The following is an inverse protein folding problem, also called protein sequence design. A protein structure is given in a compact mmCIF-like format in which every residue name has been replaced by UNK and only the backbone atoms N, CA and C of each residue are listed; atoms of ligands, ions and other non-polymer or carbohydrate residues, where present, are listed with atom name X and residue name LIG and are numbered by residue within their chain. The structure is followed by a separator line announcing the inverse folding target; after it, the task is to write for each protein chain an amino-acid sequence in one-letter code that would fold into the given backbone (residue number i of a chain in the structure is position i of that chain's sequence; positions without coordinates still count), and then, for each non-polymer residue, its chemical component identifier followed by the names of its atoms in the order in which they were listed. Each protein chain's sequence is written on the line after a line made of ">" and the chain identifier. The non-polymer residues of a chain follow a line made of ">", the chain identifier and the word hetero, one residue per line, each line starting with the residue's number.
data_IF_402995239872
#
_entry.id   IF_402995239872
#
_cell.length_a   1.000
_cell.length_b   1.000
_cell.length_c   1.000
_cell.angle_alpha   90.00
_cell.angle_beta   90.00
_cell.angle_gamma   90.00
#
_symmetry.space_group_name_H-M   'P 1'
#
loop_
_entity.id
_entity.type
_entity.pdbx_description
1 polymer ?
#
# COMPACT_ATOMS: atom_id res chain seq x y z
N UNK A 1 -18.63 37.84 -1.07
CA UNK A 1 -19.89 37.34 -1.20
C UNK A 1 -19.47 35.78 -1.13
N UNK A 2 -19.22 35.02 0.15
CA UNK A 2 -18.60 33.68 0.08
C UNK A 2 -19.57 32.61 -0.13
N UNK A 3 -19.40 31.47 -1.30
CA UNK A 3 -20.16 30.66 -1.63
C UNK A 3 -19.10 29.50 -1.16
N UNK A 4 -19.59 29.18 -0.41
CA UNK A 4 -18.23 27.53 -0.07
C UNK A 4 -19.56 26.54 -1.28
N UNK A 5 -18.40 26.57 -2.23
CA UNK A 5 -18.65 25.37 -2.87
C UNK A 5 -18.79 23.94 -2.09
N UNK A 6 -20.36 23.33 -1.35
CA UNK A 6 -20.48 22.10 -1.07
C UNK A 6 -19.89 20.99 -2.00
N UNK A 7 -18.79 20.18 -0.87
CA UNK A 7 -18.19 18.91 -1.61
C UNK A 7 -19.50 18.20 -1.36
N UNK A 8 -20.46 17.65 -2.66
CA UNK A 8 -21.30 16.41 -2.35
C UNK A 8 -20.08 15.30 -2.53
N UNK A 9 -19.97 14.82 -1.06
CA UNK A 9 -19.09 13.23 -0.90
C UNK A 9 -20.60 12.67 -1.34
N UNK A 10 -20.44 11.73 -2.71
CA UNK A 10 -21.26 10.75 -2.86
C UNK A 10 -21.55 9.44 -2.51
N UNK A 11 -22.35 9.42 -1.18
CA UNK A 11 -22.52 8.26 -0.35
C UNK A 11 -23.06 7.06 -1.40
N UNK A 12 -21.62 6.73 -2.09
CA UNK A 12 -22.24 5.05 -2.46
C UNK A 12 -21.52 4.33 -1.40
N UNK A 13 -22.66 4.02 -0.42
CA UNK A 13 -22.56 2.78 0.59
C UNK A 13 -22.63 1.70 -0.08
N UNK A 14 -21.17 1.01 -0.42
CA UNK A 14 -20.73 -0.48 -0.57
C UNK A 14 -21.17 -1.13 0.92
N UNK A 15 -22.07 -1.51 1.17
CA UNK A 15 -21.97 -2.10 2.50
C UNK A 15 -20.97 -3.58 2.48
N UNK A 16 -19.82 -2.97 3.44
CA UNK A 16 -18.90 -3.74 4.14
C UNK A 16 -17.55 -3.16 3.78
N UNK A 17 -17.57 -1.78 2.54
CA UNK A 17 -16.11 -1.67 2.58
C UNK A 17 -15.79 -0.49 3.46
N UNK A 18 -14.75 -0.36 4.15
CA UNK A 18 -13.71 0.61 4.97
C UNK A 18 -13.07 1.43 4.13
N UNK A 19 -12.88 2.49 4.31
CA UNK A 19 -12.08 2.92 3.56
C UNK A 19 -10.36 3.11 4.26
N UNK A 20 -9.78 3.10 3.53
CA UNK A 20 -8.13 2.79 3.96
C UNK A 20 -7.53 4.26 4.24
N UNK A 21 -6.88 4.65 5.00
CA UNK A 21 -6.72 5.64 5.67
C UNK A 21 -5.16 5.64 4.99
N UNK A 22 -4.97 7.29 4.70
CA UNK A 22 -3.13 7.54 4.51
C UNK A 22 -2.71 7.53 5.43
N UNK A 23 -1.28 7.30 5.22
CA UNK A 23 -0.49 7.43 6.47
C UNK A 23 0.95 7.69 5.84
N UNK A 24 1.88 7.95 6.50
CA UNK A 24 3.17 7.80 6.10
C UNK A 24 4.24 6.60 6.75
N UNK A 25 3.92 4.92 5.93
CA UNK A 25 4.31 3.61 6.74
C UNK A 25 5.50 3.33 5.74
N UNK A 26 6.40 2.93 6.36
CA UNK A 26 7.46 2.32 6.17
C UNK A 26 7.72 0.86 6.56
N UNK A 27 8.00 0.01 5.44
CA UNK A 27 8.15 -1.56 5.46
C UNK A 27 9.76 -1.82 5.39
N UNK A 28 9.75 -2.26 7.10
CA UNK A 28 11.23 -2.40 7.79
C UNK A 28 11.34 -4.35 8.29
N UNK A 29 12.63 -4.42 8.28
CA UNK A 29 12.79 -6.01 8.80
C UNK A 29 12.62 -5.97 10.59
N UNK A 30 11.74 -7.04 10.38
CA UNK A 30 10.91 -7.12 12.04
C UNK A 30 12.34 -7.18 13.10
N UNK A 31 13.12 -8.09 12.74
CA UNK A 31 14.56 -8.03 13.73
C UNK A 31 15.45 -7.85 13.11
N UNK A 32 16.16 -6.46 13.37
CA UNK A 32 17.78 -6.00 12.94
C UNK A 32 18.57 -6.34 12.58
N UNK A 33 18.86 -8.16 12.72
CA UNK A 33 19.88 -9.20 12.71
C UNK A 33 20.05 -9.92 11.55
N UNK A 34 18.25 -9.99 11.17
CA UNK A 34 17.55 -10.98 10.24
C UNK A 34 17.82 -10.04 8.88
N UNK A 35 18.65 -10.15 7.93
CA UNK A 35 18.54 -9.55 6.33
C UNK A 35 18.73 -10.24 5.44
N UNK A 36 17.56 -10.88 4.59
CA UNK A 36 17.12 -11.85 4.01
C UNK A 36 15.91 -12.25 3.26
N UNK A 37 15.89 -12.49 1.91
CA UNK A 37 14.15 -12.67 1.00
C UNK A 37 13.27 -13.54 1.88
N UNK A 38 13.60 -14.34 3.15
CA UNK A 38 13.12 -15.19 3.82
C UNK A 38 12.99 -14.54 5.40
N UNK A 39 13.45 -13.05 5.31
CA UNK A 39 13.52 -12.23 7.00
C UNK A 39 12.07 -12.05 6.76
N UNK A 40 11.34 -12.05 8.38
CA UNK A 40 10.05 -11.52 8.67
C UNK A 40 10.31 -9.98 8.56
N UNK A 41 9.06 -9.60 7.70
CA UNK A 41 8.77 -8.23 8.00
C UNK A 41 7.59 -7.41 8.60
N UNK A 42 7.65 -6.56 8.48
CA UNK A 42 6.66 -5.36 9.54
C UNK A 42 6.76 -3.99 9.06
N UNK A 43 5.60 -3.67 9.04
CA UNK A 43 5.11 -2.54 8.62
C UNK A 43 5.02 -0.88 10.03
N UNK A 44 5.94 -0.18 10.08
CA UNK A 44 6.37 0.99 10.86
C UNK A 44 5.77 2.10 10.82
N UNK A 45 5.61 3.38 11.57
CA UNK A 45 5.15 4.45 10.90
C UNK A 45 6.34 5.18 10.74
N UNK A 46 6.46 6.38 9.81
CA UNK A 46 7.74 7.03 9.49
C UNK A 46 8.19 7.32 10.44
N UNK A 47 7.33 7.86 11.72
CA UNK A 47 8.02 8.80 12.98
C UNK A 47 8.74 7.44 13.64
N UNK A 48 8.24 6.46 13.92
CA UNK A 48 8.91 5.25 14.43
C UNK A 48 10.47 5.24 13.67
N UNK A 49 10.19 4.59 12.36
CA UNK A 49 10.90 4.67 11.69
C UNK A 49 12.43 6.03 11.68
N UNK A 50 12.18 7.06 11.96
CA UNK A 50 13.28 8.20 12.36
C UNK A 50 13.71 8.13 13.35
N UNK A 51 13.13 7.39 14.35
CA UNK A 51 13.35 7.57 16.12
C UNK A 51 14.43 6.39 16.02
N UNK A 52 14.42 5.23 15.38
CA UNK A 52 14.68 4.02 15.13
C UNK A 52 16.84 4.79 14.31
N UNK A 53 16.44 4.63 13.51
CA UNK A 53 17.74 5.39 13.02
C UNK A 53 18.75 6.45 13.45
N UNK A 54 17.52 7.48 14.54
CA UNK A 54 18.07 8.66 15.42
C UNK A 54 18.70 7.70 16.65
N UNK A 55 18.67 6.78 16.87
CA UNK A 55 19.28 5.18 18.06
C UNK A 55 20.00 4.65 17.77
N UNK A 56 19.91 4.42 16.37
CA UNK A 56 21.20 3.25 15.61
C UNK A 56 20.73 2.28 15.09
N UNK A 57 19.49 2.16 15.64
CA UNK A 57 18.99 0.72 15.36
C UNK A 57 18.04 1.02 14.26
N UNK A 58 18.83 0.33 13.06
CA UNK A 58 18.06 0.95 11.34
C UNK A 58 17.75 -0.62 10.90
N UNK A 59 16.37 -0.86 11.31
CA UNK A 59 15.74 -2.24 10.74
C UNK A 59 15.28 -1.65 9.40
N UNK A 60 15.97 -0.89 8.19
CA UNK A 60 15.30 -0.55 6.91
C UNK A 60 15.49 -1.52 6.03
N UNK A 61 14.35 -2.08 5.32
CA UNK A 61 13.74 -2.56 4.58
C UNK A 61 14.59 -2.35 3.10
N UNK A 62 15.41 -3.19 2.01
CA UNK A 62 16.06 -2.94 1.14
C UNK A 62 15.12 -3.83 0.31
N UNK A 63 14.73 -3.35 -0.77
CA UNK A 63 14.62 -4.70 -2.04
C UNK A 63 15.69 -4.69 -2.31
N UNK A 64 15.95 -6.47 -2.87
CA UNK A 64 17.05 -6.78 -3.39
C UNK A 64 16.94 -6.10 -5.16
N UNK A 65 18.46 -6.23 -5.53
CA UNK A 65 18.67 -6.04 -6.92
C UNK A 65 17.66 -6.48 -7.81
N UNK A 66 16.46 -5.69 -8.65
CA UNK A 66 15.61 -5.86 -9.62
C UNK A 66 14.79 -6.49 -9.13
N UNK A 67 14.35 -6.56 -7.53
CA UNK A 67 12.71 -6.31 -7.21
C UNK A 67 11.95 -5.14 -7.62
N UNK A 68 10.94 -5.28 -7.73
CA UNK A 68 9.65 -4.41 -7.72
C UNK A 68 8.56 -4.72 -7.54
N UNK A 69 7.67 -4.21 -7.09
CA UNK A 69 6.20 -4.68 -6.29
C UNK A 69 5.30 -4.67 -7.40
N UNK A 70 4.69 -5.88 -7.40
CA UNK A 70 3.81 -5.86 -8.16
C UNK A 70 3.00 -4.72 -8.58
N UNK A 71 1.91 -4.42 -9.66
CA UNK A 71 1.30 -3.38 -9.72
C UNK A 71 0.02 -4.31 -9.05
N UNK A 72 -1.15 -3.73 -7.97
CA UNK A 72 -2.10 -4.04 -8.12
C UNK A 72 -3.61 -3.88 -8.79
N UNK A 73 -3.37 -3.36 -9.57
CA UNK A 73 -4.44 -3.16 -10.34
C UNK A 73 -4.71 -4.27 -11.39
N UNK A 74 -2.77 -4.95 -11.33
CA UNK A 74 -3.20 -6.20 -12.36
C UNK A 74 -2.95 -7.47 -11.53
N UNK A 75 -3.17 -7.06 -10.31
CA UNK A 75 -3.12 -8.38 -9.51
C UNK A 75 -4.50 -8.93 -9.08
N UNK A 76 -4.65 -10.19 -9.81
CA UNK A 76 -6.16 -10.99 -9.53
C UNK A 76 -6.48 -11.31 -8.21
N UNK A 77 -5.40 -11.96 -7.46
CA UNK A 77 -6.36 -12.57 -5.85
C UNK A 77 -4.38 -12.40 -5.38
N UNK A 78 -4.54 -12.19 -4.22
CA UNK A 78 -3.36 -12.07 -3.03
C UNK A 78 -3.36 -13.00 -2.03
N UNK A 79 -2.46 -14.10 -2.50
CA UNK A 79 -2.47 -14.89 -0.89
C UNK A 79 -1.21 -14.31 -0.30
N UNK A 80 -1.57 -14.99 1.59
CA UNK A 80 -1.09 -14.40 2.50
C UNK A 80 -0.43 -15.72 3.47
N UNK A 81 0.53 -15.41 4.07
CA UNK A 81 0.29 -16.31 5.33
C UNK A 81 -0.31 -15.40 6.56
N UNK A 82 -0.68 -15.55 7.70
CA UNK A 82 -0.38 -15.17 8.97
C UNK A 82 0.67 -14.12 9.48
N UNK A 83 0.57 -13.15 9.34
CA UNK A 83 1.86 -12.40 9.61
C UNK A 83 3.02 -11.79 8.34
N UNK A 84 2.79 -12.59 7.20
CA UNK A 84 3.11 -11.86 6.05
C UNK A 84 2.92 -10.85 5.66
N UNK A 85 3.88 -10.14 5.21
CA UNK A 85 3.64 -8.31 4.74
C UNK A 85 4.04 -8.78 3.09
N UNK A 86 2.88 -8.22 2.12
CA UNK A 86 3.26 -8.17 1.01
C UNK A 86 2.98 -6.66 0.52
N UNK A 87 4.06 -5.89 -0.13
CA UNK A 87 3.95 -4.44 -1.11
C UNK A 87 3.20 -5.03 -2.67
N UNK A 88 2.60 -3.61 -2.89
CA UNK A 88 1.75 -3.90 -4.30
C UNK A 88 1.78 -1.96 -4.56
N UNK A 89 2.41 -2.33 -6.12
CA UNK A 89 2.49 -0.79 -6.74
C UNK A 89 0.97 -0.31 -6.93
N UNK A 90 0.53 1.16 -6.71
CA UNK A 90 -0.51 1.45 -7.05
C UNK A 90 0.00 2.83 -7.90
N UNK A 91 -0.74 2.39 -9.01
CA UNK A 91 -0.41 4.01 -10.16
C UNK A 91 -1.07 4.84 -10.04
N UNK A 92 -1.20 5.82 -9.59
CA UNK A 92 -1.72 7.29 -9.11
C UNK A 92 -1.71 8.39 -9.99
N UNK A 93 -1.80 7.99 -11.16
CA UNK A 93 -1.92 9.00 -12.27
C UNK A 93 -2.69 10.05 -12.29
N UNK A 94 -4.28 9.13 -11.53
CA UNK A 94 -4.82 9.73 -11.18
C UNK A 94 -5.52 10.04 -9.60
N UNK A 95 -5.94 10.40 -8.97
CA UNK A 95 -6.28 10.12 -7.64
C UNK A 95 -6.73 8.75 -7.26
N UNK A 96 -5.78 7.91 -6.10
CA UNK A 96 -6.35 6.42 -6.13
C UNK A 96 -7.32 6.30 -4.60
N UNK A 97 -8.11 5.68 -4.54
CA UNK A 97 -8.91 5.11 -3.23
C UNK A 97 -8.84 3.68 -3.03
N UNK A 98 -8.39 3.30 -1.83
CA UNK A 98 -8.17 1.96 -1.13
C UNK A 98 -9.31 1.43 -0.58
N UNK A 99 -10.22 0.54 -0.81
CA UNK A 99 -11.30 -0.02 0.53
C UNK A 99 -11.25 -1.67 0.39
N UNK A 100 -11.33 -1.37 2.33
CA UNK A 100 -11.41 -3.20 2.32
C UNK A 100 -12.52 -3.93 3.01
N UNK A 101 -13.30 -4.74 2.04
CA UNK A 101 -14.27 -5.64 3.34
C UNK A 101 -13.48 -7.21 3.64
N UNK A 102 -13.66 -7.20 4.84
CA UNK A 102 -13.10 -8.17 6.09
C UNK A 102 -12.17 -7.68 6.85
N UNK A 103 -11.67 -8.11 7.62
CA UNK A 103 -10.78 -8.04 8.63
C UNK A 103 -9.59 -9.13 8.46
N UNK A 104 -9.61 -9.68 7.62
CA UNK A 104 -8.38 -10.83 7.44
C UNK A 104 -6.98 -9.82 7.07
N UNK A 105 -6.87 -8.94 7.09
CA UNK A 105 -5.74 -8.09 6.55
C UNK A 105 -5.85 -6.87 7.00
N UNK A 106 -4.71 -6.41 7.64
CA UNK A 106 -4.41 -4.80 7.47
C UNK A 106 -3.70 -3.90 6.72
N UNK A 107 -3.76 -3.28 6.63
CA UNK A 107 -3.70 -1.92 4.67
C UNK A 107 -3.28 -0.84 5.47
N UNK A 108 -1.85 -0.70 5.01
CA UNK A 108 -0.82 0.65 5.11
C UNK A 108 -0.34 1.08 3.97
N UNK A 109 -0.70 2.47 3.59
CA UNK A 109 -0.51 3.42 2.39
C UNK A 109 1.52 3.62 2.55
N UNK A 110 1.93 3.12 2.02
CA UNK A 110 3.32 3.49 1.62
C UNK A 110 3.25 5.05 0.99
N UNK A 111 4.70 5.58 1.07
CA UNK A 111 4.49 6.90 0.34
C UNK A 111 4.19 6.87 -1.26
N UNK A 112 4.03 8.17 -1.26
CA UNK A 112 3.63 8.30 -2.44
C UNK A 112 5.21 8.82 -3.30
N UNK A 113 5.08 8.15 -4.47
CA UNK A 113 6.43 8.65 -5.10
C UNK A 113 6.41 9.34 -6.46
N UNK A 114 7.24 10.09 -7.03
CA UNK A 114 7.26 10.67 -8.20
C UNK A 114 8.47 10.75 -8.75
N UNK A 115 8.10 9.73 -9.91
CA UNK A 115 9.50 9.40 -10.60
C UNK A 115 9.00 9.87 -11.82
N UNK A 116 10.05 10.46 -12.32
CA UNK A 116 10.51 11.30 -13.91
C UNK A 116 11.39 10.48 -14.26
N UNK A 117 10.26 10.12 -15.94
CA UNK A 117 11.17 9.37 -16.70
C UNK A 117 11.13 9.43 -18.07
N UNK A 118 11.89 8.75 -19.50
CA UNK A 118 11.51 9.25 -20.80
C UNK A 118 10.83 7.89 -21.32
N UNK A 119 9.88 8.60 -22.11
CA UNK A 119 9.21 7.30 -23.04
C UNK A 119 9.52 8.02 -24.12
N UNK A 120 10.57 7.13 -24.89
CA UNK A 120 11.18 7.91 -26.28
C UNK A 120 11.62 9.57 -25.97
N UNK A 121 11.06 10.58 -26.91
CA UNK A 121 11.79 11.95 -26.46
C UNK A 121 10.68 12.42 -25.83
N UNK A 122 9.81 11.73 -25.21
CA UNK A 122 8.41 12.71 -24.07
C UNK A 122 9.19 12.64 -22.44
N UNK A 123 9.24 13.50 -21.69
CA UNK A 123 9.17 13.30 -20.51
C UNK A 123 8.01 12.58 -19.93
N UNK A 124 7.85 11.72 -18.79
CA UNK A 124 6.55 11.44 -18.35
C UNK A 124 7.38 10.93 -16.78
N UNK A 125 5.99 11.96 -16.14
CA UNK A 125 6.37 12.00 -14.61
C UNK A 125 5.34 10.94 -14.25
N UNK A 126 5.52 10.24 -13.89
CA UNK A 126 4.79 8.66 -12.97
C UNK A 126 4.13 9.38 -11.46
N UNK A 127 3.70 8.57 -10.76
CA UNK A 127 2.91 9.01 -9.10
C UNK A 127 2.60 7.26 -8.73
N UNK A 128 3.20 7.02 -8.03
CA UNK A 128 3.38 5.73 -7.51
C UNK A 128 2.94 5.95 -5.78
N UNK A 129 1.90 4.87 -5.63
CA UNK A 129 2.16 4.44 -3.93
C UNK A 129 2.48 3.18 -4.08
N UNK A 130 3.06 2.78 -2.66
CA UNK A 130 3.31 1.68 -2.35
C UNK A 130 1.79 1.23 -1.35
N UNK A 131 1.09 0.15 -1.68
CA UNK A 131 0.04 -0.53 -0.25
C UNK A 131 1.49 -1.61 0.12
N UNK A 132 1.48 -1.63 1.05
CA UNK A 132 1.47 -3.10 2.06
C UNK A 132 0.13 -4.06 2.86
N UNK A 133 -0.08 -5.03 2.22
CA UNK A 133 -0.64 -5.63 2.65
C UNK A 133 -0.14 -6.51 4.06
N UNK A 134 -0.69 -6.80 4.99
CA UNK A 134 -0.52 -7.40 6.29
C UNK A 134 -1.82 -8.43 6.54
N UNK A 135 -1.17 -9.80 6.60
CA UNK A 135 -1.86 -11.06 7.44
C UNK A 135 -2.14 -11.09 8.47
N UNK A 136 -3.69 -10.62 8.85
CA UNK A 136 -3.31 -10.28 10.02
C UNK A 136 -4.43 -11.36 10.86
N UNK A 137 -5.33 -12.28 9.99
CA UNK A 137 -5.94 -13.45 10.76
C UNK A 137 -6.08 -14.49 9.65
N UNK A 138 -6.61 -15.98 9.89
CA UNK A 138 -6.49 -16.83 8.62
C UNK A 138 -8.03 -16.42 8.39
N UNK A 139 -8.51 -16.62 7.25
CA UNK A 139 -9.77 -16.01 6.53
C UNK A 139 -9.83 -15.07 5.17
N UNK A 140 -10.85 -14.36 4.98
CA UNK A 140 -10.79 -13.61 3.53
C UNK A 140 -10.71 -12.30 4.03
N UNK A 141 -10.87 -11.62 3.13
CA UNK A 141 -10.93 -9.77 2.71
C UNK A 141 -10.82 -9.80 0.95
N UNK A 142 -11.50 -8.69 0.76
CA UNK A 142 -11.82 -7.78 -0.47
C UNK A 142 -11.06 -6.37 -0.54
N UNK A 143 -9.74 -6.21 -1.52
CA UNK A 143 -9.09 -4.83 -1.59
C UNK A 143 -9.98 -4.27 -2.76
N UNK A 144 -10.92 -3.05 -2.70
CA UNK A 144 -10.80 -2.29 -3.84
C UNK A 144 -10.16 -0.81 -3.87
N UNK A 145 -9.67 -1.53 -5.51
CA UNK A 145 -8.75 -0.04 -5.65
C UNK A 145 -9.74 0.89 -6.39
N UNK A 146 -10.06 1.83 -6.16
CA UNK A 146 -10.77 2.72 -7.58
C UNK A 146 -9.22 4.11 -8.07
N UNK A 147 -9.63 3.96 -8.95
CA UNK A 147 -8.25 5.14 -9.87
C UNK A 147 -8.91 5.63 -10.96
N UNK A 148 -9.77 7.36 -10.65
CA UNK A 148 -10.48 8.33 -11.47
C UNK A 148 -11.91 7.18 -11.89
N UNK A 149 -11.92 6.74 -12.96
CA UNK A 149 -13.41 5.88 -13.70
C UNK A 149 -12.94 4.68 -12.80
N UNK A 150 -11.73 4.26 -13.05
CA UNK A 150 -11.74 2.58 -12.76
C UNK A 150 -11.92 2.42 -11.55
N UNK A 151 -12.51 1.17 -11.56
CA UNK A 151 -12.44 0.16 -9.87
C UNK A 151 -11.80 -1.33 -10.17
N UNK A 152 -11.01 -2.00 -9.58
CA UNK A 152 -10.61 -3.38 -9.67
C UNK A 152 -11.23 -3.75 -8.10
N UNK A 153 -11.83 -5.09 -7.74
CA UNK A 153 -12.05 -6.07 -6.64
C UNK A 153 -11.03 -6.90 -6.71
N UNK A 154 -10.14 -7.20 -5.71
CA UNK A 154 -9.22 -8.06 -5.23
C UNK A 154 -9.67 -8.96 -4.36
N UNK A 155 -10.21 -10.07 -4.29
CA UNK A 155 -9.67 -11.41 -3.54
C UNK A 155 -8.53 -11.84 -2.62
N UNK A 156 -8.56 -11.49 -1.54
CA UNK A 156 -7.53 -11.76 -0.70
C UNK A 156 -7.55 -12.86 0.41
N UNK A 157 -6.54 -14.20 0.37
CA UNK A 157 -6.95 -15.01 1.14
C UNK A 157 -5.82 -15.17 1.73
N UNK A 158 -6.07 -15.32 3.76
CA UNK A 158 -4.80 -15.01 4.43
C UNK A 158 -5.34 -16.81 5.10
N UNK A 159 -3.91 -17.55 5.06
CA UNK A 159 -3.70 -18.91 5.53
C UNK A 159 -2.76 -19.04 6.62
#
# INVERSE_FOLDING_TARGET
>A
MRIQLLVLLTLSGCAGFKTVERGDWRLVYADPAQRGAESKREVITRDDSEKEIAQGNRRTWEAPAGYAFPKLQQTDTVGLEVGEVVGFVIDEQSDAQLYADGDAVKLFWGPLEKKDGWKGDIDVTTRESTLYVVGKRQGQATLRVVNGSSQKDIPVTVK
#
